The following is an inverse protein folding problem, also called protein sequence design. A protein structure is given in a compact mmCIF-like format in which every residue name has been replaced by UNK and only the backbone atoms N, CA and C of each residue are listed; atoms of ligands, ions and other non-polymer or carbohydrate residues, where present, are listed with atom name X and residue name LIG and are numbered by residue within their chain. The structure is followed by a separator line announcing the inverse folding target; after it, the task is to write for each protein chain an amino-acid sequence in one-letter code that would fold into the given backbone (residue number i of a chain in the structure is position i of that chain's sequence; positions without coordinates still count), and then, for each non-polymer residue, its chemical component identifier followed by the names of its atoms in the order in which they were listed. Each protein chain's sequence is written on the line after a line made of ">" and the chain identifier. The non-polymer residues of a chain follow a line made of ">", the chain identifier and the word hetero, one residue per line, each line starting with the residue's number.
data_IF_265685307321
#
_entry.id   IF_265685307321
#
_cell.length_a   1.000
_cell.length_b   1.000
_cell.length_c   1.000
_cell.angle_alpha   90.00
_cell.angle_beta   90.00
_cell.angle_gamma   90.00
#
_symmetry.space_group_name_H-M   'P 1'
#
loop_
_entity.id
_entity.type
_entity.pdbx_description
1 polymer ?
#
# COMPACT_ATOMS: atom_id res chain seq x y z
N UNK A 1 13.03 -0.45 -11.58
CA UNK A 1 12.04 0.18 -10.51
C UNK A 1 12.78 1.08 -10.17
N UNK A 2 12.52 2.41 -9.22
CA UNK A 2 13.18 3.43 -8.34
C UNK A 2 12.06 3.69 -7.62
N UNK A 3 12.93 3.51 -5.92
CA UNK A 3 12.23 3.78 -5.10
C UNK A 3 12.70 4.90 -3.99
N UNK A 4 11.55 6.04 -3.91
CA UNK A 4 11.80 7.57 -3.80
C UNK A 4 11.97 7.45 -2.02
N UNK A 5 12.50 8.18 -0.88
CA UNK A 5 11.95 8.35 0.46
C UNK A 5 11.08 9.47 0.13
N UNK A 6 9.99 8.64 0.46
CA UNK A 6 8.49 9.39 1.11
C UNK A 6 8.09 9.69 2.71
N UNK A 7 9.62 9.17 3.38
CA UNK A 7 9.48 9.28 4.88
C UNK A 7 9.13 10.76 5.40
N UNK A 8 9.91 11.87 4.55
CA UNK A 8 9.71 12.75 5.59
C UNK A 8 8.68 13.85 5.06
N UNK A 9 7.99 14.37 5.61
CA UNK A 9 6.41 15.35 5.15
C UNK A 9 6.01 15.72 4.10
N UNK A 10 7.25 16.68 3.92
CA UNK A 10 7.75 17.73 2.61
C UNK A 10 7.42 16.68 1.53
N UNK A 11 7.76 15.22 1.06
CA UNK A 11 7.51 14.41 0.24
C UNK A 11 5.95 14.33 -0.13
N UNK A 12 5.21 14.10 1.13
CA UNK A 12 3.93 13.29 0.66
C UNK A 12 3.40 14.56 -0.03
N UNK A 13 2.48 13.07 -0.68
CA UNK A 13 1.89 13.37 -2.23
C UNK A 13 2.94 13.56 -3.45
N UNK A 14 3.76 13.19 -3.30
CA UNK A 14 5.05 13.11 -4.28
C UNK A 14 5.07 11.33 -4.60
N UNK A 15 5.74 11.06 -6.09
CA UNK A 15 5.76 9.90 -6.24
C UNK A 15 6.83 9.04 -5.48
N UNK A 16 6.36 7.78 -5.03
CA UNK A 16 6.34 7.30 -3.88
C UNK A 16 7.78 5.86 -4.68
N UNK A 17 6.61 5.34 -5.22
CA UNK A 17 7.72 4.10 -6.33
C UNK A 17 7.49 4.41 -7.94
N UNK A 18 7.84 3.71 -8.87
CA UNK A 18 7.75 3.10 -9.82
C UNK A 18 8.51 2.08 -10.19
N UNK A 19 8.10 0.85 -11.35
CA UNK A 19 8.34 0.16 -11.96
C UNK A 19 8.01 -0.57 -13.48
N UNK A 20 8.38 -0.76 -14.29
CA UNK A 20 7.87 -1.05 -15.63
C UNK A 20 7.57 -3.10 -15.46
N UNK A 21 6.28 -3.41 -16.34
CA UNK A 21 6.21 -4.79 -15.65
C UNK A 21 6.99 -5.41 -16.79
N UNK A 22 7.54 -4.67 -18.00
CA UNK A 22 7.91 -5.57 -18.92
C UNK A 22 9.09 -5.00 -19.54
N UNK A 23 10.77 -5.83 -19.78
CA UNK A 23 11.95 -5.14 -20.04
C UNK A 23 11.95 -4.83 -21.24
N UNK A 24 12.74 -3.96 -21.88
CA UNK A 24 13.31 -4.34 -23.67
C UNK A 24 11.69 -4.33 -24.48
N UNK A 25 11.01 -3.69 -24.39
CA UNK A 25 9.55 -2.79 -24.81
C UNK A 25 10.06 -1.49 -25.19
N UNK A 26 9.58 -0.89 -26.49
CA UNK A 26 10.06 0.66 -26.74
C UNK A 26 8.82 1.49 -25.99
N UNK A 27 7.58 0.78 -25.71
CA UNK A 27 6.36 1.61 -25.28
C UNK A 27 6.19 0.84 -23.69
N UNK A 28 6.50 1.93 -23.09
CA UNK A 28 6.30 0.79 -21.36
C UNK A 28 5.15 1.51 -20.66
N UNK A 29 4.44 0.35 -20.03
CA UNK A 29 3.52 0.75 -18.91
C UNK A 29 4.09 0.97 -17.90
N UNK A 30 3.87 1.58 -16.89
CA UNK A 30 4.50 2.14 -16.06
C UNK A 30 3.71 1.87 -14.51
N UNK A 31 3.74 1.36 -13.90
CA UNK A 31 2.55 1.38 -12.25
C UNK A 31 3.42 2.43 -11.51
N UNK A 32 2.52 3.16 -11.10
CA UNK A 32 2.98 4.05 -10.10
C UNK A 32 2.29 4.21 -8.46
N UNK A 33 3.09 3.98 -7.33
CA UNK A 33 2.41 4.73 -6.27
C UNK A 33 2.87 6.01 -5.63
N UNK A 34 1.65 6.55 -5.21
CA UNK A 34 1.69 7.71 -4.41
C UNK A 34 1.49 7.59 -3.02
N UNK A 35 1.89 8.39 -2.16
CA UNK A 35 1.34 8.19 -0.93
C UNK A 35 0.83 9.65 -0.45
N UNK A 36 -0.76 9.64 -0.50
CA UNK A 36 -1.43 10.69 -0.13
C UNK A 36 -1.66 11.50 1.44
N UNK A 37 -1.60 10.49 2.11
CA UNK A 37 -2.30 10.59 3.55
C UNK A 37 -0.66 10.13 4.81
N UNK A 38 -0.99 11.03 5.85
CA UNK A 38 0.11 10.79 6.71
C UNK A 38 -0.46 10.79 8.07
N UNK A 39 -0.48 9.64 9.15
CA UNK A 39 -1.46 9.46 9.70
C UNK A 39 -2.89 9.53 9.96
N UNK A 40 -3.41 8.83 8.96
CA UNK A 40 -4.36 9.22 8.74
C UNK A 40 -5.26 10.37 7.97
N UNK A 41 -4.05 11.47 7.87
CA UNK A 41 -4.76 13.21 6.90
C UNK A 41 -4.25 12.65 5.38
N UNK A 42 -5.31 13.05 4.76
CA UNK A 42 -4.84 13.41 3.34
C UNK A 42 -4.54 14.82 3.24
N UNK A 43 -3.02 15.36 3.01
CA UNK A 43 -2.30 16.37 3.21
C UNK A 43 -2.77 16.91 2.04
N UNK A 44 -2.91 16.61 1.08
CA UNK A 44 -2.85 16.98 -0.67
C UNK A 44 -3.92 16.39 -0.97
N UNK A 45 -4.46 17.28 -2.29
CA UNK A 45 -5.58 16.52 -3.13
C UNK A 45 -4.87 15.89 -3.40
N UNK A 46 -6.00 14.72 -4.54
CA UNK A 46 -5.89 14.20 -5.25
C UNK A 46 -5.12 14.56 -7.17
N UNK A 47 -5.48 15.74 -7.81
CA UNK A 47 -5.05 16.17 -8.50
C UNK A 47 -3.39 16.72 -7.79
N UNK A 48 -3.43 17.36 -6.96
CA UNK A 48 -2.40 17.80 -6.64
C UNK A 48 -0.94 16.62 -6.77
N UNK A 49 -1.61 15.67 -5.93
CA UNK A 49 -0.41 14.62 -5.86
C UNK A 49 -0.03 13.87 -7.42
N UNK A 50 -1.24 14.13 -8.45
CA UNK A 50 -0.94 13.48 -9.79
C UNK A 50 -0.25 14.24 -10.83
N UNK A 51 -0.33 15.69 -10.00
CA UNK A 51 0.95 16.87 -10.42
C UNK A 51 1.89 16.47 -10.15
N UNK A 52 2.35 16.26 -9.03
CA UNK A 52 3.78 15.89 -8.25
C UNK A 52 3.91 14.85 -8.82
N UNK A 53 3.39 14.05 -8.89
CA UNK A 53 3.71 12.61 -9.64
C UNK A 53 4.78 12.62 -11.30
N UNK A 54 3.90 13.31 -12.02
CA UNK A 54 4.42 13.71 -13.57
C UNK A 54 5.54 14.49 -12.89
N UNK A 55 5.49 15.64 -12.22
CA UNK A 55 6.81 16.21 -12.67
C UNK A 55 8.13 15.61 -11.81
N UNK A 56 7.60 14.57 -11.10
CA UNK A 56 8.70 13.95 -10.29
C UNK A 56 9.20 12.69 -11.61
N UNK A 57 8.20 12.51 -12.24
CA UNK A 57 8.85 11.19 -13.44
C UNK A 57 9.38 11.93 -14.36
N UNK A 58 9.25 13.49 -14.52
CA UNK A 58 9.86 13.93 -15.95
C UNK A 58 11.47 14.56 -14.87
N UNK A 59 11.23 14.81 -14.44
CA UNK A 59 13.14 15.06 -13.56
C UNK A 59 13.31 13.59 -13.23
N UNK A 60 12.89 12.78 -13.24
CA UNK A 60 14.00 11.17 -13.46
C UNK A 60 13.90 10.57 -15.49
N UNK A 61 13.46 11.67 -16.06
CA UNK A 61 13.88 11.96 -17.35
C UNK A 61 13.00 10.79 -18.32
N UNK A 62 11.93 10.25 -17.70
CA UNK A 62 10.86 9.48 -18.07
C UNK A 62 9.43 10.89 -18.85
N UNK A 63 9.60 10.96 -19.37
CA UNK A 63 8.08 11.13 -20.95
C UNK A 63 6.96 10.23 -20.74
N UNK A 64 6.21 11.36 -20.50
CA UNK A 64 4.48 10.18 -20.19
C UNK A 64 3.65 10.55 -21.11
N UNK A 65 3.32 9.79 -21.84
CA UNK A 65 2.10 10.06 -23.26
C UNK A 65 0.93 10.17 -22.47
N UNK A 66 0.39 9.74 -21.39
CA UNK A 66 -1.01 9.35 -20.76
C UNK A 66 -0.77 8.80 -19.67
N UNK A 67 -1.95 9.25 -18.80
CA UNK A 67 -2.39 7.74 -17.91
C UNK A 67 -3.55 6.77 -18.32
N UNK A 68 -3.25 5.48 -18.23
CA UNK A 68 -4.26 4.73 -18.63
C UNK A 68 -5.53 4.06 -17.80
N UNK A 69 -4.86 4.27 -16.70
CA UNK A 69 -5.35 3.89 -15.39
C UNK A 69 -5.34 4.58 -14.16
N UNK A 70 -6.13 5.15 -13.10
CA UNK A 70 -5.74 5.31 -11.94
C UNK A 70 -6.88 4.88 -11.01
N UNK A 71 -6.50 4.78 -9.63
CA UNK A 71 -7.37 4.50 -8.46
C UNK A 71 -6.96 4.84 -7.47
N UNK A 72 -7.98 5.57 -6.62
CA UNK A 72 -7.53 5.72 -4.84
C UNK A 72 -7.47 4.01 -4.25
N UNK A 73 -6.90 3.65 -3.62
CA UNK A 73 -6.63 2.66 -2.69
C UNK A 73 -6.89 3.15 -0.99
N UNK A 74 -7.28 2.15 -0.37
CA UNK A 74 -7.31 1.81 0.68
C UNK A 74 -5.86 1.10 1.33
N UNK A 75 -4.75 1.53 1.70
CA UNK A 75 -3.45 0.15 0.83
C UNK A 75 -2.66 0.34 1.81
N UNK A 76 -2.55 -0.77 2.16
CA UNK A 76 -1.47 -1.20 3.80
C UNK A 76 -2.37 -0.67 5.03
N UNK A 77 -3.28 -1.71 5.31
CA UNK A 77 -3.94 -1.66 6.90
C UNK A 77 -2.94 -1.52 7.53
N UNK A 78 -3.38 -0.88 8.57
CA UNK A 78 -2.37 -1.12 9.67
C UNK A 78 -2.57 -0.50 11.08
N UNK A 79 -2.27 -1.13 11.90
CA UNK A 79 -2.93 -1.24 13.80
C UNK A 79 -1.37 0.32 13.94
N UNK A 80 -1.68 1.67 14.86
CA UNK A 80 -1.21 2.10 14.77
C UNK A 80 -0.61 2.04 15.98
N UNK A 81 0.39 2.71 16.79
CA UNK A 81 1.51 2.13 17.94
C UNK A 81 0.81 2.12 19.03
N UNK A 82 -0.15 2.70 19.37
CA UNK A 82 -0.77 2.81 20.33
C UNK A 82 -1.92 1.80 20.56
N UNK A 83 -2.40 1.27 19.63
CA UNK A 83 -3.04 0.06 19.47
C UNK A 83 -2.55 -1.40 19.83
N UNK A 84 -1.34 -1.10 18.85
CA UNK A 84 -0.36 -2.29 18.73
C UNK A 84 0.23 -2.51 20.27
N UNK A 85 0.71 -1.51 21.45
CA UNK A 85 0.98 -1.29 22.43
C UNK A 85 -0.26 -2.08 23.45
N UNK A 86 -1.53 -1.57 22.88
CA UNK A 86 -2.91 -2.35 23.83
C UNK A 86 -2.98 -3.28 23.66
N UNK A 87 -2.38 -4.27 22.82
CA UNK A 87 -2.28 -5.90 22.51
C UNK A 87 -3.39 -5.93 21.11
N UNK A 88 -4.22 -5.13 20.50
CA UNK A 88 -4.76 -5.47 19.50
C UNK A 88 -5.09 -6.87 18.24
N UNK A 89 -3.30 -7.06 18.38
CA UNK A 89 -3.34 -8.00 17.81
C UNK A 89 -4.07 -9.78 18.41
N UNK A 90 -3.82 -9.66 19.47
CA UNK A 90 -4.09 -10.48 20.47
C UNK A 90 -5.74 -10.71 20.94
N UNK A 91 -6.30 -9.27 20.73
CA UNK A 91 -7.33 -9.31 21.09
C UNK A 91 -8.03 -9.81 19.79
N UNK A 92 -8.07 -9.37 18.47
CA UNK A 92 -8.32 -10.28 17.47
C UNK A 92 -7.88 -11.51 17.09
N UNK A 93 -6.62 -12.28 17.67
CA UNK A 93 -6.72 -13.68 17.46
C UNK A 93 -7.80 -14.35 18.67
N UNK A 94 -7.99 -13.75 20.12
CA UNK A 94 -8.92 -14.39 20.72
C UNK A 94 -10.48 -14.52 20.57
N UNK A 95 -10.53 -13.46 19.45
CA UNK A 95 -12.03 -13.48 18.39
C UNK A 95 -11.78 -14.11 17.79
N UNK A 96 -10.99 -15.15 17.18
CA UNK A 96 -11.01 -15.93 16.38
C UNK A 96 -11.87 -16.89 16.26
N UNK A 97 -13.20 -17.92 15.52
CA UNK A 97 -14.40 -18.69 15.80
C UNK A 97 -15.37 -18.10 16.49
N UNK A 98 -15.32 -16.82 17.20
CA UNK A 98 -16.72 -16.02 17.80
C UNK A 98 -17.65 -16.13 17.30
N UNK A 99 -18.37 -16.77 17.68
CA UNK A 99 -19.96 -16.61 16.49
C UNK A 99 -19.89 -17.51 15.09
N UNK A 100 -18.72 -18.00 15.05
CA UNK A 100 -17.99 -18.63 13.51
C UNK A 100 -18.10 -17.51 12.87
N UNK A 101 -17.45 -16.59 13.22
CA UNK A 101 -16.75 -15.48 12.28
C UNK A 101 -14.89 -15.49 12.71
N UNK A 102 -14.54 -15.19 11.48
CA UNK A 102 -12.91 -15.50 11.26
C UNK A 102 -12.37 -14.40 10.52
N UNK A 103 -11.65 -13.93 11.27
CA UNK A 103 -10.52 -12.53 10.63
C UNK A 103 -9.16 -12.97 9.75
N UNK A 104 -9.07 -12.60 8.42
CA UNK A 104 -8.25 -12.90 8.11
C UNK A 104 -7.88 -11.72 6.94
N UNK A 105 -6.32 -11.65 6.64
CA UNK A 105 -5.96 -10.77 5.02
C UNK A 105 -5.13 -10.07 5.86
N UNK A 106 -4.76 -8.77 4.96
CA UNK A 106 -3.42 -8.44 5.12
C UNK A 106 -3.21 -7.48 6.74
N UNK A 107 -4.28 -7.39 6.89
CA UNK A 107 -4.12 -6.44 8.59
C UNK A 107 -3.85 -7.74 9.83
N UNK A 108 -4.26 -9.11 9.50
CA UNK A 108 -3.31 -10.10 10.21
C UNK A 108 -2.64 -10.74 10.15
N UNK A 109 -1.49 -10.09 8.62
CA UNK A 109 -0.30 -11.02 8.66
C UNK A 109 0.28 -9.52 8.09
N UNK A 110 1.59 -9.68 7.17
CA UNK A 110 2.11 -8.98 6.08
C UNK A 110 1.64 -8.34 4.94
N UNK A 111 1.58 -7.06 4.23
CA UNK A 111 0.85 -6.69 2.96
C UNK A 111 1.37 -7.58 2.09
N UNK A 112 1.71 -8.39 1.73
CA UNK A 112 2.03 -9.18 0.75
C UNK A 112 1.22 -10.89 0.67
N UNK A 113 1.31 -11.52 -0.38
CA UNK A 113 0.37 -12.46 -0.60
C UNK A 113 0.87 -13.48 -0.16
N UNK A 114 2.21 -13.67 0.05
CA UNK A 114 2.68 -14.84 0.65
C UNK A 114 2.44 -15.37 2.21
N UNK A 115 2.83 -14.06 2.78
CA UNK A 115 2.19 -14.05 4.24
C UNK A 115 0.52 -14.21 4.85
N UNK A 116 -0.12 -13.10 3.88
CA UNK A 116 -1.76 -13.43 4.05
C UNK A 116 -2.00 -14.99 3.38
N UNK A 117 -1.78 -15.13 2.13
CA UNK A 117 -2.15 -17.32 2.31
C UNK A 117 -1.34 -18.12 3.63
N UNK A 118 -0.44 -17.76 3.94
CA UNK A 118 0.47 -18.55 4.57
C UNK A 118 -0.39 -18.58 6.15
N UNK A 119 -0.62 -17.30 6.81
CA UNK A 119 -1.60 -16.64 7.97
C UNK A 119 -3.15 -17.30 7.76
N UNK A 120 -3.74 -17.08 6.45
CA UNK A 120 -5.09 -18.09 6.15
C UNK A 120 -5.18 -19.50 6.18
N UNK A 121 -3.95 -20.15 5.87
CA UNK A 121 -3.38 -21.85 5.70
C UNK A 121 -3.74 -22.37 7.35
N UNK A 122 -2.51 -21.30 8.49
CA UNK A 122 -2.81 -21.78 9.66
C UNK A 122 -4.34 -21.11 10.51
N UNK A 123 -5.08 -20.41 10.15
CA UNK A 123 -5.98 -20.17 10.57
C UNK A 123 -7.01 -21.25 9.91
N UNK A 124 -7.14 -21.42 8.99
CA UNK A 124 -7.67 -23.09 8.83
C UNK A 124 -7.21 -24.17 9.29
N UNK A 125 -6.09 -24.69 9.54
CA UNK A 125 -5.65 -25.49 10.38
C UNK A 125 -5.89 -25.30 11.66
N UNK A 126 -6.44 -24.39 11.92
CA UNK A 126 -6.64 -23.90 14.08
C UNK A 126 -7.82 -24.54 13.84
N UNK A 127 -9.03 -24.50 13.19
CA UNK A 127 -10.36 -23.97 13.11
C UNK A 127 -11.17 -25.12 12.59
N UNK A 128 -10.67 -25.73 11.45
CA UNK A 128 -11.26 -26.91 10.63
C UNK A 128 -10.29 -27.85 10.59
#
# INVERSE_FOLDING_TARGET
>A
GYLFDNMVPERLGHLMVFYHRWANEPNQVLTTYVLRNYKGKELKTYEESKKMAWDDMKLCGIDIDKCVYERKWYYFPHVFEKDYADGWYEKVEAMQGNLNTYYAGEIMSFGDMEETVQYSKDLVARFF
#
